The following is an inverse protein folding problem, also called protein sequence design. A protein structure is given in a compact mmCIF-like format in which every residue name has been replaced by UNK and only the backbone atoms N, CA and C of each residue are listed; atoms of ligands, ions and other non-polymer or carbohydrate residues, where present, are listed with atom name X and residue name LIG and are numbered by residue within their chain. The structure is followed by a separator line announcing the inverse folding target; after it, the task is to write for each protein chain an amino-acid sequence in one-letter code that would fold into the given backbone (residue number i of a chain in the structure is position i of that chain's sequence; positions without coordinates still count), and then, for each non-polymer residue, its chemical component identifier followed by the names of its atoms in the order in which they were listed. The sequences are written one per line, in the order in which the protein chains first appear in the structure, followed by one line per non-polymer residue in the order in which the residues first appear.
data_IF_174603475793
#
_entry.id   IF_174603475793
#
_cell.length_a   1.000
_cell.length_b   1.000
_cell.length_c   1.000
_cell.angle_alpha   90.00
_cell.angle_beta   90.00
_cell.angle_gamma   90.00
#
_symmetry.space_group_name_H-M   'P 1'
#
loop_
_entity.id
_entity.type
_entity.pdbx_description
1 polymer ?
#
# COMPACT_ATOMS: atom_id res chain seq x y z
N UNK A 1 -34.90 -23.92 39.57
CA UNK A 1 -33.34 -24.37 39.20
C UNK A 1 -33.00 -24.54 40.10
N UNK A 2 -32.54 -26.28 40.12
CA UNK A 2 -31.80 -26.75 40.98
C UNK A 2 -30.44 -27.29 40.07
N UNK A 3 -29.19 -27.16 40.27
CA UNK A 3 -28.21 -27.73 39.49
C UNK A 3 -28.25 -29.05 40.07
N UNK A 4 -28.25 -30.17 39.46
CA UNK A 4 -28.64 -31.54 39.48
C UNK A 4 -27.56 -32.08 40.01
N UNK A 5 -26.41 -31.78 40.03
CA UNK A 5 -24.66 -32.22 40.42
C UNK A 5 -23.63 -31.10 40.14
N UNK A 6 -22.31 -31.01 40.64
CA UNK A 6 -21.33 -30.49 40.31
C UNK A 6 -20.22 -31.01 40.41
N UNK A 7 -19.34 -31.50 39.57
CA UNK A 7 -18.18 -32.38 40.07
C UNK A 7 -17.05 -31.47 39.74
N UNK A 8 -16.50 -31.25 40.99
CA UNK A 8 -15.02 -30.73 40.40
C UNK A 8 -13.88 -32.02 40.20
N UNK A 9 -12.73 -31.30 39.15
CA UNK A 9 -11.86 -32.50 38.89
C UNK A 9 -10.86 -32.62 40.31
N UNK A 10 -10.99 -32.96 40.90
CA UNK A 10 -10.14 -33.74 41.75
C UNK A 10 -8.76 -33.18 41.86
N UNK A 11 -7.85 -33.31 40.44
CA UNK A 11 -6.40 -32.82 40.34
C UNK A 11 -6.58 -30.85 39.91
N UNK A 12 -7.20 -30.68 39.86
CA UNK A 12 -7.20 -29.07 39.55
C UNK A 12 -6.02 -28.06 40.23
N UNK A 13 -5.82 -28.51 41.80
CA UNK A 13 -4.74 -27.82 42.50
C UNK A 13 -3.15 -28.32 41.88
N UNK A 14 -3.10 -29.34 41.25
CA UNK A 14 -2.11 -29.77 40.67
C UNK A 14 -1.39 -28.87 39.28
N UNK A 15 -2.30 -28.65 38.41
CA UNK A 15 -2.44 -28.25 36.88
C UNK A 15 -1.47 -27.60 37.29
N UNK A 16 -0.10 -27.34 36.45
CA UNK A 16 0.21 -25.75 36.00
C UNK A 16 -0.28 -25.29 34.96
N UNK A 17 -0.03 -24.01 35.23
CA UNK A 17 -0.90 -22.35 33.76
C UNK A 17 -0.38 -23.14 32.10
N UNK A 18 0.42 -24.26 32.17
CA UNK A 18 0.15 -24.00 30.79
C UNK A 18 -0.82 -25.71 30.23
N UNK A 19 -1.38 -26.65 31.52
CA UNK A 19 -1.95 -28.07 31.55
C UNK A 19 -3.64 -27.20 31.74
N UNK A 20 -3.82 -26.27 32.19
CA UNK A 20 -4.90 -25.83 32.46
C UNK A 20 -5.19 -24.96 30.91
N UNK A 21 -4.47 -24.46 30.28
CA UNK A 21 -4.63 -23.31 29.23
C UNK A 21 -4.54 -24.64 28.17
N UNK A 22 -3.93 -25.70 27.99
CA UNK A 22 -4.21 -26.77 27.45
C UNK A 22 -5.58 -27.80 27.47
N UNK A 23 -5.94 -27.72 28.88
CA UNK A 23 -7.22 -28.57 28.72
C UNK A 23 -8.43 -27.61 28.42
N UNK A 24 -8.13 -25.92 28.76
CA UNK A 24 -9.69 -24.95 28.09
C UNK A 24 -9.22 -25.01 26.66
N UNK A 25 -8.71 -24.94 25.66
CA UNK A 25 -8.13 -25.35 24.32
C UNK A 25 -8.74 -26.94 24.23
N UNK A 26 -8.55 -27.40 24.58
CA UNK A 26 -9.66 -29.10 24.00
C UNK A 26 -10.79 -29.33 24.82
N UNK A 27 -11.12 -28.59 25.12
CA UNK A 27 -12.45 -28.76 25.80
C UNK A 27 -13.88 -28.59 24.84
N UNK A 28 -14.28 -29.38 24.11
CA UNK A 28 -15.11 -29.43 23.31
C UNK A 28 -17.07 -28.61 24.29
N UNK A 29 -17.27 -28.72 25.39
CA UNK A 29 -17.96 -28.29 25.95
C UNK A 29 -17.92 -26.73 25.83
N UNK A 30 -18.92 -25.79 25.36
CA UNK A 30 -18.68 -24.31 25.52
C UNK A 30 -18.46 -23.71 26.69
N UNK A 31 -16.68 -23.96 26.97
CA UNK A 31 -16.25 -22.63 28.28
C UNK A 31 -16.67 -21.13 28.04
N UNK A 32 -17.83 -20.60 27.37
CA UNK A 32 -18.03 -19.36 27.59
C UNK A 32 -18.06 -18.59 28.74
N UNK A 33 -17.36 -17.90 29.19
CA UNK A 33 -17.51 -16.96 30.42
C UNK A 33 -18.66 -16.42 30.33
N UNK A 34 -19.94 -16.61 30.78
CA UNK A 34 -21.12 -15.99 30.72
C UNK A 34 -20.65 -14.37 30.79
N UNK A 35 -21.01 -14.11 29.33
CA UNK A 35 -21.09 -12.59 29.28
C UNK A 35 -19.40 -12.17 28.26
N UNK A 36 -18.50 -12.85 27.70
CA UNK A 36 -17.42 -12.72 27.22
C UNK A 36 -17.53 -12.52 26.17
N UNK A 37 -18.46 -13.48 25.36
CA UNK A 37 -18.71 -13.98 24.09
C UNK A 37 -19.84 -12.99 23.44
N UNK A 38 -20.37 -12.03 24.08
CA UNK A 38 -21.57 -11.00 23.67
C UNK A 38 -21.06 -10.34 22.81
N UNK A 39 -21.21 -10.74 21.45
CA UNK A 39 -21.15 -9.40 20.25
C UNK A 39 -19.58 -9.89 18.99
N UNK A 40 -19.26 -11.22 19.52
CA UNK A 40 -18.47 -11.60 18.56
C UNK A 40 -19.08 -13.31 17.30
N UNK A 41 -20.39 -12.55 17.34
CA UNK A 41 -20.66 -13.32 15.24
C UNK A 41 -19.18 -12.85 14.78
N UNK A 42 -18.49 -13.91 14.38
CA UNK A 42 -17.79 -14.00 13.58
C UNK A 42 -18.59 -13.55 11.89
N UNK A 43 -19.32 -11.95 11.84
CA UNK A 43 -19.86 -12.02 10.69
C UNK A 43 -18.21 -11.29 10.38
N UNK A 44 -18.43 -11.52 8.74
CA UNK A 44 -16.82 -10.61 8.54
C UNK A 44 -17.09 -9.63 8.21
N UNK A 45 -15.73 -9.46 9.34
CA UNK A 45 -15.83 -8.23 9.84
C UNK A 45 -15.27 -7.42 8.24
N UNK A 46 -15.64 -6.32 7.87
CA UNK A 46 -15.02 -5.47 7.26
C UNK A 46 -14.25 -4.71 7.55
N UNK A 47 -13.48 -4.15 6.53
CA UNK A 47 -12.24 -3.19 6.91
C UNK A 47 -12.50 -2.05 7.94
N UNK A 48 -13.49 -2.12 7.81
CA UNK A 48 -14.26 -1.10 8.94
C UNK A 48 -14.85 -1.33 10.58
N UNK A 49 -14.97 -2.56 10.78
CA UNK A 49 -15.63 -3.11 11.68
C UNK A 49 -14.26 -3.08 12.68
N UNK A 50 -12.91 -3.01 11.86
CA UNK A 50 -11.97 -3.27 12.41
C UNK A 50 -11.78 -1.67 13.73
N UNK A 51 -11.26 -1.92 14.64
CA UNK A 51 -11.57 -1.17 15.92
C UNK A 51 -10.15 -0.47 15.72
N UNK A 52 -10.02 1.21 16.03
CA UNK A 52 -8.80 2.05 15.52
C UNK A 52 -7.24 1.14 16.39
N UNK A 53 -7.81 0.53 17.34
CA UNK A 53 -6.74 -0.25 18.03
C UNK A 53 -6.03 -1.04 17.33
N UNK A 54 -7.07 -2.11 16.52
CA UNK A 54 -6.39 -3.11 16.06
C UNK A 54 -5.86 -2.68 15.02
N UNK A 55 -6.01 -1.60 14.12
CA UNK A 55 -4.98 -0.81 12.79
C UNK A 55 -4.05 -0.56 13.55
N UNK A 56 -3.96 0.13 14.56
CA UNK A 56 -2.44 0.68 15.06
C UNK A 56 -1.79 -0.50 15.35
N UNK A 57 -2.51 -1.70 15.78
CA UNK A 57 -1.39 -2.75 16.38
C UNK A 57 -1.15 -3.81 15.15
N UNK A 58 -1.52 -3.57 14.64
CA UNK A 58 -0.87 -4.11 12.89
C UNK A 58 0.01 -3.08 12.41
N UNK A 59 -0.12 -2.17 12.72
CA UNK A 59 0.59 -0.71 12.03
C UNK A 59 1.87 -0.89 13.26
N UNK A 60 2.15 -1.21 13.96
CA UNK A 60 3.20 -1.38 14.95
C UNK A 60 3.93 -2.66 14.77
N UNK A 61 3.21 -3.35 14.24
CA UNK A 61 3.94 -5.04 13.66
C UNK A 61 4.60 -4.88 12.35
N UNK A 62 3.78 -4.47 11.39
CA UNK A 62 4.29 -4.27 9.97
C UNK A 62 5.43 -3.43 9.56
N UNK A 63 5.42 -2.32 10.65
CA UNK A 63 6.04 -0.99 9.80
C UNK A 63 5.35 0.11 9.55
N UNK A 64 3.79 -0.63 9.23
CA UNK A 64 3.33 0.46 8.31
C UNK A 64 2.78 1.95 9.40
N UNK A 65 2.74 3.31 8.85
CA UNK A 65 1.93 4.21 8.76
C UNK A 65 0.36 4.04 8.96
N UNK A 66 -0.21 4.55 9.81
CA UNK A 66 -1.99 4.45 9.94
C UNK A 66 -2.22 5.72 9.78
N UNK A 67 -1.42 6.99 9.75
CA UNK A 67 -1.73 8.43 9.63
C UNK A 67 -0.78 9.51 9.03
N UNK A 68 -0.19 8.81 7.94
CA UNK A 68 0.93 9.15 7.01
C UNK A 68 0.54 11.06 7.41
N UNK A 69 1.37 11.99 7.78
CA UNK A 69 1.39 13.21 7.18
C UNK A 69 1.65 13.91 5.98
N UNK A 70 1.75 14.67 5.38
CA UNK A 70 1.78 15.24 3.67
C UNK A 70 2.98 14.93 3.23
N UNK A 71 4.34 15.40 4.18
CA UNK A 71 5.75 14.92 3.80
C UNK A 71 6.05 13.57 3.56
N UNK A 72 5.06 12.58 4.30
CA UNK A 72 5.47 11.36 4.09
C UNK A 72 4.79 10.87 3.28
N UNK A 73 3.60 11.84 2.12
CA UNK A 73 3.05 11.20 1.41
C UNK A 73 3.65 11.51 -0.06
N UNK A 74 4.12 12.97 -0.22
CA UNK A 74 4.84 13.13 -0.90
C UNK A 74 6.30 12.30 -0.93
N UNK A 75 6.79 12.01 0.02
CA UNK A 75 7.86 10.79 -0.11
C UNK A 75 7.60 9.95 -0.51
N UNK A 76 6.11 8.91 -0.15
CA UNK A 76 5.90 8.01 -0.97
C UNK A 76 5.76 7.88 -2.33
N UNK A 77 4.87 8.69 -2.80
CA UNK A 77 4.53 9.61 -4.08
C UNK A 77 6.16 9.86 -4.91
N UNK A 78 6.66 10.63 -4.04
CA UNK A 78 8.21 10.62 -4.90
C UNK A 78 8.95 9.62 -5.29
N UNK A 79 8.98 8.67 -4.17
CA UNK A 79 9.87 7.37 -3.85
C UNK A 79 9.02 6.65 -5.21
N UNK A 80 7.95 6.54 -5.28
CA UNK A 80 7.09 5.17 -5.99
C UNK A 80 7.33 6.13 -7.68
N UNK A 81 7.17 7.28 -7.53
CA UNK A 81 7.43 7.97 -9.12
C UNK A 81 9.10 8.33 -9.34
N UNK A 82 10.00 7.21 -9.68
CA UNK A 82 11.05 7.54 -10.23
C UNK A 82 10.69 8.22 -11.47
N UNK A 83 10.52 10.12 -11.28
CA UNK A 83 9.74 10.61 -12.07
C UNK A 83 9.95 10.42 -13.47
N UNK A 84 8.66 9.81 -13.62
CA UNK A 84 8.06 9.56 -15.44
C UNK A 84 7.63 11.36 -15.50
N UNK A 85 8.86 11.74 -15.55
CA UNK A 85 8.69 13.49 -16.81
C UNK A 85 7.84 12.45 -18.10
N UNK A 86 7.44 13.49 -18.56
CA UNK A 86 6.47 12.90 -19.93
C UNK A 86 7.63 12.55 -20.93
N UNK A 87 8.70 12.94 -20.96
CA UNK A 87 10.15 11.92 -21.64
C UNK A 87 10.67 10.85 -21.21
N UNK A 88 10.42 10.25 -19.81
CA UNK A 88 10.77 9.55 -19.59
C UNK A 88 9.19 8.06 -19.87
N UNK A 89 8.07 8.25 -19.93
CA UNK A 89 7.26 7.76 -20.11
C UNK A 89 6.86 7.48 -21.57
N UNK A 90 7.05 8.02 -22.65
CA UNK A 90 7.25 7.73 -24.37
C UNK A 90 8.14 8.37 -24.92
N UNK A 91 8.89 7.64 -25.38
CA UNK A 91 10.11 7.66 -26.51
C UNK A 91 9.99 8.82 -27.21
N UNK A 92 10.49 9.50 -28.02
CA UNK A 92 10.34 11.14 -28.51
C UNK A 92 10.03 11.22 -29.99
N UNK A 93 10.30 9.53 -30.40
CA UNK A 93 9.18 9.28 -31.92
C UNK A 93 7.85 8.81 -31.64
N UNK A 94 7.24 8.86 -30.46
CA UNK A 94 6.02 9.05 -30.08
C UNK A 94 5.36 9.86 -29.34
N UNK A 95 5.99 11.20 -28.77
CA UNK A 95 5.58 12.40 -28.91
C UNK A 95 6.17 13.27 -29.99
N UNK A 96 6.43 13.07 -31.02
CA UNK A 96 7.08 13.80 -32.06
C UNK A 96 7.45 15.10 -31.98
N UNK A 97 8.17 15.06 -30.68
CA UNK A 97 8.94 16.23 -30.51
C UNK A 97 10.24 16.43 -30.27
N UNK A 98 10.73 17.48 -31.54
CA UNK A 98 12.38 17.36 -31.90
C UNK A 98 13.18 18.34 -30.59
N UNK A 99 13.55 17.40 -29.79
CA UNK A 99 14.11 18.05 -28.64
C UNK A 99 15.52 18.25 -29.25
N UNK A 100 15.79 19.63 -29.48
CA UNK A 100 16.98 20.74 -29.33
C UNK A 100 18.04 20.92 -28.57
N UNK A 101 19.04 20.45 -27.95
CA UNK A 101 19.69 20.59 -26.75
C UNK A 101 21.01 21.58 -27.49
N UNK A 102 20.87 22.69 -27.58
CA UNK A 102 22.02 23.15 -27.90
C UNK A 102 22.84 23.98 -26.38
N UNK A 103 23.63 23.31 -27.04
CA UNK A 103 25.07 24.12 -25.73
C UNK A 103 25.25 25.55 -25.62
N UNK A 104 24.98 26.19 -26.50
CA UNK A 104 24.83 27.74 -27.16
C UNK A 104 24.49 27.63 -27.82
N UNK A 105 23.65 28.98 -28.19
CA UNK A 105 23.70 29.52 -29.49
C UNK A 105 22.47 29.53 -30.60
N UNK A 106 21.93 29.89 -31.64
CA UNK A 106 20.69 30.10 -32.61
C UNK A 106 21.25 28.96 -33.23
N UNK A 107 20.60 28.20 -33.59
CA UNK A 107 20.49 27.45 -34.99
C UNK A 107 20.40 27.82 -36.72
N UNK A 108 21.53 27.53 -36.75
CA UNK A 108 21.78 27.86 -38.40
C UNK A 108 20.66 26.95 -39.23
N UNK A 109 19.75 28.08 -40.20
CA UNK A 109 18.92 26.89 -41.20
C UNK A 109 19.71 26.60 -42.13
N UNK A 110 19.48 25.39 -42.23
CA UNK A 110 20.43 24.87 -43.46
C UNK A 110 19.81 25.18 -44.94
N UNK A 111 18.52 24.66 -44.47
CA UNK A 111 17.71 25.04 -45.75
C UNK A 111 16.34 25.40 -45.53
N UNK A 112 15.81 25.69 -46.10
CA UNK A 112 14.08 26.62 -46.31
C UNK A 112 13.48 26.40 -47.32
N UNK A 113 12.46 25.19 -47.50
CA UNK A 113 11.64 25.31 -49.14
C UNK A 113 10.04 24.78 -48.38
N UNK A 114 9.24 24.67 -49.49
CA UNK A 114 8.12 24.20 -49.74
C UNK A 114 8.09 23.26 -50.59
N UNK A 115 6.86 21.98 -49.79
CA UNK A 115 6.93 20.60 -50.14
C UNK A 115 5.56 21.01 -51.38
N UNK A 116 5.28 19.68 -51.95
CA UNK A 116 4.76 19.71 -53.44
C UNK A 116 2.90 19.64 -52.87
N UNK A 117 2.73 20.03 -51.12
CA UNK A 117 1.89 19.62 -50.16
C UNK A 117 1.42 21.57 -50.62
N UNK A 118 2.72 22.34 -50.57
CA UNK A 118 2.90 23.91 -49.89
C UNK A 118 2.99 23.92 -49.06
N UNK A 119 3.09 23.03 -47.44
CA UNK A 119 3.96 23.30 -46.81
C UNK A 119 5.43 23.69 -46.41
N UNK A 120 5.79 24.51 -45.31
CA UNK A 120 7.17 25.10 -45.10
C UNK A 120 7.78 23.63 -44.53
N UNK A 121 8.42 23.87 -44.98
CA UNK A 121 9.70 22.61 -44.78
C UNK A 121 11.17 23.28 -44.61
N UNK A 122 11.67 23.14 -42.84
CA UNK A 122 12.63 23.39 -42.05
C UNK A 122 14.15 23.09 -41.79
N UNK A 123 14.98 22.74 -42.86
CA UNK A 123 16.05 22.10 -42.01
C UNK A 123 17.19 22.66 -41.11
N UNK A 124 17.41 22.27 -40.11
CA UNK A 124 18.25 22.75 -38.92
C UNK A 124 19.40 22.54 -38.79
N UNK A 125 20.72 23.31 -38.61
CA UNK A 125 22.03 22.30 -38.38
C UNK A 125 21.74 21.87 -36.66
N UNK A 126 21.89 21.29 -35.80
CA UNK A 126 21.41 20.83 -34.36
C UNK A 126 23.34 20.51 -34.03
N UNK A 127 24.14 19.45 -34.88
CA UNK A 127 25.56 19.43 -34.78
C UNK A 127 26.14 21.02 -34.21
N UNK A 128 26.71 21.06 -33.11
CA UNK A 128 27.14 22.57 -32.28
C UNK A 128 28.82 21.57 -33.38
N UNK A 129 28.81 22.84 -33.93
CA UNK A 129 30.76 22.85 -34.37
C UNK A 129 31.44 23.41 -33.47
#
# INVERSE_FOLDING_TARGET
MAIQSFQLDPNAQSYTDDEIVGKVNAASASITRSGCLAGATLSACDADDLSESASKKWAAESGAQVNPTGAEIITAINGAATAITREGALDQDSLKLVKTNPTTGEFYVKNIQRDATGKLDVEYDDTAA
#
